data_IF_854396189090
#
_entry.id   IF_854396189090
#
_cell.length_a   1.000
_cell.length_b   1.000
_cell.length_c   1.000
_cell.angle_alpha   90.00
_cell.angle_beta   90.00
_cell.angle_gamma   90.00
#
_symmetry.space_group_name_H-M   'P 1'
#
loop_
_entity.id
_entity.type
_entity.pdbx_description
1 polymer ?
#
# COMPACT_ATOMS: atom_id res chain seq x y z
N UNK A 1 4.09 11.21 -2.64
CA UNK A 1 3.63 10.96 -1.94
C UNK A 1 3.02 9.29 -1.78
N UNK A 2 3.59 8.08 -2.15
CA UNK A 2 3.19 7.01 -2.10
C UNK A 2 2.84 6.24 -1.34
N UNK A 3 1.39 5.75 -1.45
CA UNK A 3 0.07 4.93 -1.19
C UNK A 3 0.83 3.39 -1.09
N UNK A 4 1.57 3.12 0.52
CA UNK A 4 2.30 1.92 0.61
C UNK A 4 1.33 0.84 1.32
N UNK A 5 0.57 0.07 0.61
CA UNK A 5 -0.63 -0.75 1.20
C UNK A 5 0.00 -1.64 2.65
N UNK A 6 1.47 -1.59 2.62
CA UNK A 6 2.42 -2.35 3.61
C UNK A 6 2.80 -1.85 4.17
N UNK A 7 2.43 -1.54 6.10
CA UNK A 7 3.26 -0.73 6.58
C UNK A 7 4.55 -1.75 6.79
N UNK A 8 5.57 -1.12 6.62
CA UNK A 8 7.17 -1.03 6.88
C UNK A 8 7.54 -1.04 8.10
N UNK A 9 7.94 -2.46 8.51
CA UNK A 9 8.54 -1.75 10.10
C UNK A 9 10.19 -1.02 9.71
N UNK A 10 10.06 0.55 9.57
CA UNK A 10 11.08 1.10 8.96
C UNK A 10 12.45 0.61 9.74
N UNK A 11 12.40 0.59 11.08
CA UNK A 11 13.40 0.44 11.87
C UNK A 11 14.33 -1.08 11.77
N UNK A 12 13.23 -1.87 10.93
CA UNK A 12 14.13 -3.02 10.69
C UNK A 12 14.10 -3.35 9.64
N UNK A 13 14.25 -2.41 8.52
CA UNK A 13 14.83 -2.27 7.12
C UNK A 13 16.19 -2.16 7.13
N UNK A 14 16.64 -3.91 7.22
CA UNK A 14 18.43 -3.24 7.00
C UNK A 14 19.00 -3.86 5.19
N UNK A 15 20.41 -3.50 5.19
CA UNK A 15 20.75 -3.94 4.10
C UNK A 15 21.92 -4.99 4.25
N UNK A 16 21.79 -5.68 3.62
CA UNK A 16 22.82 -7.27 3.89
C UNK A 16 23.60 -7.78 2.16
N UNK A 17 24.88 -7.83 2.51
CA UNK A 17 25.73 -8.32 1.49
C UNK A 17 25.58 -7.04 0.43
N UNK A 18 25.59 -5.89 1.09
CA UNK A 18 25.65 -4.36 0.07
C UNK A 18 25.00 -4.37 -1.34
N UNK A 19 24.04 -5.27 -1.21
CA UNK A 19 23.02 -5.35 -2.44
C UNK A 19 21.44 -6.18 -2.00
N UNK A 20 21.43 -6.70 -0.78
CA UNK A 20 20.06 -7.07 -0.46
C UNK A 20 19.31 -6.38 0.86
N UNK A 21 17.88 -5.92 0.82
CA UNK A 21 17.06 -5.01 1.24
C UNK A 21 16.26 -6.00 2.10
N UNK A 22 16.56 -6.23 3.30
CA UNK A 22 15.99 -6.94 4.00
C UNK A 22 14.83 -6.29 5.51
N UNK A 23 13.76 -6.88 5.60
CA UNK A 23 12.73 -5.81 6.39
C UNK A 23 11.65 -6.87 6.75
N UNK A 24 10.98 -6.39 7.79
CA UNK A 24 9.57 -6.62 8.13
C UNK A 24 8.52 -5.76 7.90
N UNK A 25 7.47 -6.59 7.46
CA UNK A 25 6.24 -5.84 6.90
C UNK A 25 5.58 -6.95 7.62
N UNK A 26 4.11 -5.85 8.51
CA UNK A 26 3.08 -6.30 9.36
C UNK A 26 1.65 -6.25 8.36
N UNK A 27 1.00 -7.01 7.75
CA UNK A 27 -0.04 -7.09 7.03
C UNK A 27 -0.75 -7.10 7.89
N UNK A 28 -2.08 -6.10 8.32
CA UNK A 28 -3.42 -6.74 8.74
C UNK A 28 -3.97 -7.51 8.02
N UNK A 29 -4.32 -8.87 8.06
CA UNK A 29 -4.92 -9.66 7.79
C UNK A 29 -5.58 -9.75 6.41
N UNK A 30 -6.81 -8.45 6.49
CA UNK A 30 -7.58 -8.16 5.90
C UNK A 30 -7.76 -7.19 4.79
N UNK A 31 -6.75 -5.96 5.44
CA UNK A 31 -6.77 -4.68 5.08
C UNK A 31 -6.19 -4.34 3.45
N UNK A 32 -5.07 -5.20 3.41
CA UNK A 32 -4.37 -5.02 1.65
C UNK A 32 -5.28 -5.67 0.47
N UNK A 33 -6.64 -6.61 1.04
CA UNK A 33 -7.60 -7.50 -0.22
C UNK A 33 -8.43 -6.10 -0.13
N UNK A 34 -8.82 -5.65 0.40
CA UNK A 34 -10.10 -4.39 0.31
C UNK A 34 -9.68 -3.03 -0.38
N UNK A 35 -8.79 -2.98 0.13
CA UNK A 35 -7.81 -1.44 -0.59
C UNK A 35 -7.47 -2.23 -2.26
N UNK A 36 -7.08 -2.69 -2.38
CA UNK A 36 -6.60 -3.60 -4.13
C UNK A 36 -8.19 -3.89 -4.63
N UNK A 37 -9.13 -4.22 -3.68
CA UNK A 37 -10.43 -4.80 -4.50
C UNK A 37 -10.98 -2.79 -4.64
N UNK A 38 -11.12 -1.94 -3.75
CA UNK A 38 -11.65 -1.00 -3.68
C UNK A 38 -10.81 0.31 -4.92
N UNK A 39 -9.75 -0.19 -5.18
CA UNK A 39 -8.73 0.51 -6.25
C UNK A 39 -9.24 0.11 -7.04
N UNK A 40 -9.37 -1.37 -8.02
CA UNK A 40 -9.82 -1.66 -8.67
C UNK A 40 -11.21 -1.53 -9.53
N UNK A 41 -11.94 -0.80 -8.76
CA UNK A 41 -13.55 -0.41 -9.12
C UNK A 41 -13.54 0.91 -9.40
N UNK A 42 -12.53 1.66 -7.99
CA UNK A 42 -12.35 3.00 -8.54
C UNK A 42 -12.14 3.54 -10.09
N UNK A 43 -11.20 2.68 -10.15
CA UNK A 43 -10.06 2.57 -11.59
C UNK A 43 -11.57 2.19 -12.64
N UNK A 44 -12.18 1.34 -12.52
CA UNK A 44 -13.25 0.97 -13.67
C UNK A 44 -14.02 2.69 -14.06
N UNK A 45 -14.79 2.72 -12.81
CA UNK A 45 -15.87 3.36 -12.41
C UNK A 45 -15.48 4.84 -12.89
N UNK A 46 -14.36 5.26 -12.59
CA UNK A 46 -13.66 6.70 -12.65
C UNK A 46 -12.69 6.45 -13.33
N UNK A 47 -12.08 6.46 -14.49
CA UNK A 47 -10.56 6.54 -15.29
C UNK A 47 -10.10 7.62 -14.84
N UNK A 48 -10.67 8.98 -15.01
CA UNK A 48 -10.79 10.12 -14.83
C UNK A 48 -10.59 10.63 -13.30
N UNK A 49 -10.88 10.45 -12.53
CA UNK A 49 -11.08 10.63 -11.10
C UNK A 49 -10.81 9.89 -9.99
N UNK A 50 -10.33 8.27 -10.50
CA UNK A 50 -10.08 7.44 -9.55
C UNK A 50 -9.05 7.87 -8.09
N UNK A 51 -8.16 8.38 -8.86
CA UNK A 51 -6.93 8.90 -7.72
C UNK A 51 -7.35 10.35 -6.91
N UNK A 52 -8.45 11.11 -7.30
CA UNK A 52 -9.19 11.62 -6.09
C UNK A 52 -10.18 11.12 -4.88
N UNK A 53 -10.79 10.25 -5.34
CA UNK A 53 -11.74 9.45 -5.16
C UNK A 53 -10.82 8.32 -4.02
N UNK A 54 -10.04 7.49 -4.49
CA UNK A 54 -9.19 6.86 -3.49
C UNK A 54 -8.56 7.80 -2.44
N UNK A 55 -8.30 8.75 -2.42
CA UNK A 55 -7.92 9.69 -1.19
C UNK A 55 -8.85 9.77 0.02
N UNK A 56 -10.20 9.08 -0.27
CA UNK A 56 -10.74 8.83 1.17
C UNK A 56 -10.20 7.77 2.03
N UNK A 57 -9.66 6.56 1.69
CA UNK A 57 -8.87 5.30 2.44
C UNK A 57 -7.67 5.86 2.92
N UNK A 58 -7.24 7.25 2.51
CA UNK A 58 -5.51 8.05 3.36
C UNK A 58 -5.72 7.34 5.00
N UNK A 59 -6.31 7.00 5.80
CA UNK A 59 -6.58 7.25 6.99
C UNK A 59 -5.80 5.74 7.66
N UNK A 60 -5.53 4.75 6.47
CA UNK A 60 -5.72 3.15 6.67
C UNK A 60 -4.58 2.70 6.02
#
# INVERSE_FOLDING_TARGET
MTISPFPVAVPRLAVRNGAEVVGYCFTPQDGNSILSSVAAADWFLYPDSYEEKIQCLKPY
#
